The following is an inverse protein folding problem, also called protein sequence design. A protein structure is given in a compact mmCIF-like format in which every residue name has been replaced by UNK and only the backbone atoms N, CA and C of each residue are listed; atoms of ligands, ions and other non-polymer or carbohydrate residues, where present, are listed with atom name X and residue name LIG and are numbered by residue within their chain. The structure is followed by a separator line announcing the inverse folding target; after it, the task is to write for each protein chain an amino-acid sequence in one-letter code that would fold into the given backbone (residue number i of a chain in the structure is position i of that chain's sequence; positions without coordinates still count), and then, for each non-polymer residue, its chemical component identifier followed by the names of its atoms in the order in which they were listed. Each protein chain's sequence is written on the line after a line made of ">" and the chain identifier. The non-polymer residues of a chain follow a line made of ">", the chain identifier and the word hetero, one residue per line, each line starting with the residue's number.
data_IF_218021215767
#
_entry.id   IF_218021215767
#
_cell.length_a   1.000
_cell.length_b   1.000
_cell.length_c   1.000
_cell.angle_alpha   90.00
_cell.angle_beta   90.00
_cell.angle_gamma   90.00
#
_symmetry.space_group_name_H-M   'P 1'
#
loop_
_entity.id
_entity.type
_entity.pdbx_description
1 polymer ?
#
# COMPACT_ATOMS: atom_id res chain seq x y z
N UNK A 1 16.09 4.60 -4.97
CA UNK A 1 15.31 5.39 -5.90
C UNK A 1 16.33 6.87 -6.52
N UNK A 2 16.99 6.62 -8.18
CA UNK A 2 16.91 8.59 -8.12
C UNK A 2 16.57 8.73 -8.93
N UNK A 3 15.67 9.81 -8.78
CA UNK A 3 15.15 10.82 -9.82
C UNK A 3 16.00 11.80 -9.51
N UNK A 4 16.79 12.27 -11.16
CA UNK A 4 17.19 13.59 -10.97
C UNK A 4 16.51 14.83 -10.79
N UNK A 5 16.78 15.53 -9.60
CA UNK A 5 16.29 16.53 -9.33
C UNK A 5 15.97 17.70 -10.29
N UNK A 6 15.04 17.65 -10.56
CA UNK A 6 14.34 19.12 -11.71
C UNK A 6 14.91 20.07 -10.17
N UNK A 7 15.12 21.23 -10.12
CA UNK A 7 15.73 22.18 -8.94
C UNK A 7 13.61 21.54 -7.86
N UNK A 8 13.98 21.05 -7.15
CA UNK A 8 12.68 20.99 -5.59
C UNK A 8 13.32 22.03 -4.84
N UNK A 9 11.95 23.29 -5.06
CA UNK A 9 12.03 24.05 -3.88
C UNK A 9 12.11 23.56 -2.40
N UNK A 10 13.05 23.86 -1.58
CA UNK A 10 12.99 23.31 -0.36
C UNK A 10 12.45 24.10 0.75
N UNK A 11 11.52 24.02 1.05
CA UNK A 11 11.05 24.81 2.35
C UNK A 11 11.17 24.34 3.82
N UNK A 12 11.46 25.75 4.39
CA UNK A 12 12.01 25.47 5.78
C UNK A 12 11.18 26.12 6.85
N UNK A 13 9.87 26.06 6.29
CA UNK A 13 9.07 27.12 7.10
C UNK A 13 7.40 26.04 7.66
N UNK A 14 8.64 24.95 8.58
CA UNK A 14 7.90 24.20 9.14
C UNK A 14 6.82 24.60 10.51
N UNK A 15 5.90 24.52 10.10
CA UNK A 15 5.23 25.36 11.39
C UNK A 15 4.70 24.51 12.83
N UNK A 16 4.55 23.21 12.64
CA UNK A 16 3.80 22.86 13.60
C UNK A 16 3.79 21.42 13.34
N UNK A 17 4.31 20.33 13.91
CA UNK A 17 4.38 19.18 13.97
C UNK A 17 3.16 18.35 14.72
N UNK A 18 2.21 18.03 14.61
CA UNK A 18 0.92 16.89 15.46
C UNK A 18 0.91 15.64 14.81
N UNK A 19 1.62 14.63 16.25
CA UNK A 19 1.33 13.49 15.57
C UNK A 19 2.28 12.97 14.29
N UNK A 20 1.62 12.03 13.32
CA UNK A 20 2.06 11.59 12.36
C UNK A 20 2.53 12.99 11.29
N UNK A 21 1.86 14.10 11.50
CA UNK A 21 1.62 15.20 10.41
C UNK A 21 2.94 16.66 10.49
N UNK A 22 2.96 16.62 9.44
CA UNK A 22 3.88 17.80 9.42
C UNK A 22 2.99 18.88 8.50
N UNK A 23 3.10 20.14 9.18
CA UNK A 23 2.36 21.32 8.60
C UNK A 23 3.90 21.99 7.88
N UNK A 24 3.76 22.69 6.10
CA UNK A 24 4.65 23.38 5.88
C UNK A 24 3.84 24.81 5.31
N UNK A 25 4.51 25.89 5.57
CA UNK A 25 3.77 27.34 4.86
C UNK A 25 4.46 27.95 3.93
N UNK A 26 3.79 29.01 3.10
CA UNK A 26 4.86 29.24 1.99
C UNK A 26 4.73 28.51 1.16
N UNK A 27 4.16 27.21 1.23
CA UNK A 27 3.76 26.40 -0.32
C UNK A 27 3.55 27.27 -1.34
N UNK A 28 3.76 27.21 -2.93
CA UNK A 28 3.33 27.39 -3.80
C UNK A 28 3.83 26.34 -5.35
N UNK A 29 2.18 25.87 -5.86
CA UNK A 29 2.32 24.58 -6.27
C UNK A 29 2.33 22.98 -6.26
N UNK A 30 2.03 23.24 -5.01
CA UNK A 30 1.89 21.83 -4.37
C UNK A 30 0.20 20.91 -4.20
N UNK A 31 0.43 20.12 -4.46
CA UNK A 31 -0.62 19.29 -5.12
C UNK A 31 -0.65 18.22 -4.41
N UNK A 32 -2.48 18.09 -4.16
CA UNK A 32 -2.87 16.66 -3.59
C UNK A 32 -2.25 15.15 -3.80
N UNK A 33 -2.10 14.31 -2.65
CA UNK A 33 -1.30 13.13 -2.84
C UNK A 33 0.38 13.49 -3.14
N UNK A 34 0.39 14.35 -3.37
CA UNK A 34 1.73 14.73 -4.05
C UNK A 34 2.78 14.32 -2.77
N UNK A 35 4.02 13.27 -3.34
CA UNK A 35 5.34 13.08 -2.54
C UNK A 35 5.97 14.17 -1.88
N UNK A 36 6.83 13.84 -0.58
CA UNK A 36 7.47 14.97 0.25
C UNK A 36 9.04 14.31 0.37
N UNK A 37 9.63 14.69 0.78
CA UNK A 37 11.16 14.44 1.33
C UNK A 37 11.62 15.08 2.08
N UNK A 38 11.71 14.32 2.99
CA UNK A 38 11.88 15.60 4.80
C UNK A 38 12.95 15.04 4.88
N UNK A 39 13.76 16.50 5.04
CA UNK A 39 15.54 16.17 5.65
C UNK A 39 15.64 17.14 7.18
N UNK A 40 16.83 16.82 7.85
CA UNK A 40 16.44 17.59 8.66
C UNK A 40 18.33 18.37 8.86
N UNK A 41 17.93 19.71 8.36
CA UNK A 41 19.33 20.36 7.96
C UNK A 41 20.31 20.11 9.09
N UNK A 42 21.65 19.76 8.95
CA UNK A 42 22.79 19.95 10.20
C UNK A 42 23.01 21.57 10.11
N UNK A 43 22.65 21.86 11.76
CA UNK A 43 23.03 23.45 11.98
C UNK A 43 24.58 23.64 11.71
N UNK A 44 25.59 23.11 11.44
CA UNK A 44 27.14 23.02 11.17
C UNK A 44 27.06 23.97 9.32
N UNK A 45 26.07 23.71 8.99
CA UNK A 45 26.38 23.72 7.27
C UNK A 45 26.80 25.42 6.69
N UNK A 46 26.08 26.26 7.55
CA UNK A 46 26.01 27.73 7.49
C UNK A 46 27.61 28.32 7.62
N UNK A 47 28.52 27.50 6.95
CA UNK A 47 29.96 28.49 6.62
C UNK A 47 31.03 28.30 6.19
N UNK A 48 31.05 27.13 5.33
CA UNK A 48 32.13 27.11 3.96
C UNK A 48 31.53 25.87 3.25
N UNK A 49 31.32 27.10 1.78
CA UNK A 49 31.36 26.53 0.31
C UNK A 49 32.65 25.60 -0.05
N UNK A 50 32.83 24.55 -0.18
CA UNK A 50 33.84 23.76 -0.41
C UNK A 50 33.80 22.59 -0.85
N UNK A 51 33.75 21.83 -1.87
CA UNK A 51 33.36 20.77 -2.21
C UNK A 51 34.44 19.60 -1.19
N UNK A 52 33.73 18.60 -0.67
CA UNK A 52 34.61 17.26 -0.16
C UNK A 52 33.36 16.25 -0.26
N UNK A 53 33.40 14.88 -0.78
CA UNK A 53 32.76 13.66 -0.48
C UNK A 53 33.07 13.39 0.28
N UNK A 54 33.25 13.54 1.29
CA UNK A 54 33.44 12.69 2.60
C UNK A 54 32.04 12.06 3.12
N UNK A 55 31.73 10.77 2.71
CA UNK A 55 30.62 9.96 2.84
C UNK A 55 30.76 9.60 4.40
N UNK A 56 29.93 11.04 5.28
CA UNK A 56 29.37 10.17 6.58
C UNK A 56 27.96 9.61 6.28
N UNK A 57 27.48 8.86 6.60
CA UNK A 57 25.84 8.43 6.51
C UNK A 57 24.98 9.53 6.90
N UNK A 58 24.17 10.05 6.03
CA UNK A 58 23.59 11.46 6.40
C UNK A 58 22.41 10.88 7.00
N UNK A 59 21.81 11.37 8.15
CA UNK A 59 20.66 11.70 8.85
C UNK A 59 19.60 10.78 7.73
N UNK A 60 18.75 9.55 7.85
CA UNK A 60 17.84 9.62 6.87
C UNK A 60 16.92 10.19 6.13
N UNK A 61 17.10 10.22 5.21
CA UNK A 61 15.95 10.91 4.62
C UNK A 61 14.55 10.37 5.30
N UNK A 62 13.33 11.35 5.37
CA UNK A 62 12.04 11.03 5.56
C UNK A 62 11.32 10.38 4.36
N UNK A 63 9.91 10.45 4.45
CA UNK A 63 9.41 10.70 3.36
C UNK A 63 7.63 11.01 3.66
N UNK A 64 7.46 11.70 3.00
CA UNK A 64 5.84 11.75 3.73
C UNK A 64 4.82 12.26 2.28
N UNK A 65 3.64 12.01 2.02
CA UNK A 65 2.28 12.57 1.62
C UNK A 65 1.48 13.75 2.04
N UNK A 66 1.68 14.96 0.69
CA UNK A 66 0.55 15.61 0.91
C UNK A 66 -1.01 15.29 1.24
N UNK A 67 -1.46 15.60 2.45
CA UNK A 67 -2.83 15.20 2.98
C UNK A 67 -4.01 16.54 2.33
N UNK A 68 -3.58 18.02 2.96
CA UNK A 68 -4.13 18.65 2.55
C UNK A 68 -3.41 20.02 1.88
N UNK A 69 -3.80 20.73 1.26
CA UNK A 69 -3.33 22.17 0.65
C UNK A 69 -4.73 23.01 0.91
N UNK A 70 -4.13 24.50 1.64
CA UNK A 70 -4.89 25.35 1.66
C UNK A 70 -4.22 26.75 1.39
N UNK A 71 -4.50 27.05 0.55
CA UNK A 71 -3.68 28.36 0.13
C UNK A 71 -2.54 28.14 -0.05
N UNK A 72 -1.41 28.53 0.58
CA UNK A 72 -0.30 28.39 1.31
C UNK A 72 0.73 27.24 1.98
N UNK A 73 -0.75 26.74 2.65
CA UNK A 73 -0.32 25.70 4.01
C UNK A 73 -0.18 24.52 2.86
N UNK A 74 0.69 23.50 3.12
CA UNK A 74 0.17 21.92 2.93
C UNK A 74 0.39 21.09 4.10
N UNK A 75 -0.58 20.29 4.55
CA UNK A 75 -0.45 19.43 5.90
C UNK A 75 0.25 17.88 5.25
N UNK A 76 1.53 17.25 5.58
CA UNK A 76 2.00 16.77 4.67
C UNK A 76 2.14 15.17 6.16
N UNK A 77 1.80 14.16 5.81
CA UNK A 77 2.22 13.22 6.57
C UNK A 77 3.34 12.27 6.37
N UNK A 78 3.70 12.50 7.56
CA UNK A 78 5.46 11.92 7.32
C UNK A 78 5.22 10.16 7.63
N UNK A 79 6.14 9.10 6.56
CA UNK A 79 5.94 7.88 6.63
C UNK A 79 6.46 7.03 7.89
N UNK A 80 7.56 7.58 8.29
CA UNK A 80 8.42 7.37 9.13
C UNK A 80 8.27 7.65 10.52
N UNK A 81 7.38 8.44 10.91
CA UNK A 81 6.76 9.28 11.38
C UNK A 81 7.69 10.33 11.99
N UNK A 82 7.14 11.10 13.25
CA UNK A 82 8.03 12.65 13.11
C UNK A 82 8.62 12.52 14.55
N UNK A 83 8.96 11.65 15.25
CA UNK A 83 10.14 11.58 16.37
C UNK A 83 11.79 11.84 16.11
N UNK A 84 11.52 12.85 16.58
CA UNK A 84 13.38 13.35 16.32
C UNK A 84 13.29 14.42 15.44
N UNK A 85 11.96 14.43 14.28
CA UNK A 85 11.77 15.92 13.81
C UNK A 85 12.08 17.19 15.16
N UNK A 86 12.52 18.26 14.24
CA UNK A 86 12.59 19.54 14.85
C UNK A 86 11.96 20.55 14.01
N UNK A 87 10.94 21.43 13.94
CA UNK A 87 10.68 22.37 12.91
C UNK A 87 11.72 23.25 12.14
N UNK A 88 12.39 24.01 13.42
CA UNK A 88 13.57 25.05 13.10
C UNK A 88 14.68 24.14 11.74
N UNK A 89 14.58 22.98 12.02
CA UNK A 89 15.71 21.78 11.41
C UNK A 89 15.18 21.69 10.45
N UNK A 90 14.36 20.89 10.43
CA UNK A 90 13.33 20.41 9.35
C UNK A 90 13.24 20.99 7.72
N UNK A 91 13.64 20.04 6.75
CA UNK A 91 13.62 20.89 5.56
C UNK A 91 12.68 19.43 4.82
N UNK A 92 11.18 20.69 3.66
CA UNK A 92 10.78 19.79 3.01
C UNK A 92 10.53 20.19 1.37
N UNK A 93 10.88 19.13 0.97
CA UNK A 93 11.02 19.13 -0.58
C UNK A 93 10.19 18.50 -1.33
N UNK A 94 8.83 18.95 -2.09
CA UNK A 94 8.29 18.41 -2.95
C UNK A 94 8.09 17.71 -4.29
N UNK A 95 7.94 16.55 -4.46
CA UNK A 95 8.66 16.36 -5.72
C UNK A 95 7.61 16.29 -6.81
N UNK A 96 6.53 17.30 -6.93
CA UNK A 96 5.93 17.77 -8.13
C UNK A 96 5.06 16.82 -8.73
N UNK A 97 4.97 15.24 -7.97
CA UNK A 97 4.40 14.29 -8.42
C UNK A 97 4.18 13.44 -7.50
N UNK A 98 2.73 12.59 -7.64
CA UNK A 98 2.10 11.25 -6.52
C UNK A 98 3.39 10.62 -6.45
N UNK A 99 3.13 9.73 -5.39
CA UNK A 99 4.04 8.66 -4.77
C UNK A 99 3.70 7.46 -5.77
N UNK A 100 5.02 7.26 -6.40
CA UNK A 100 5.15 6.15 -7.90
C UNK A 100 5.90 4.93 -7.19
N UNK A 101 5.90 3.69 -7.36
CA UNK A 101 6.51 2.83 -7.45
C UNK A 101 6.91 2.22 -8.54
N UNK A 102 8.27 1.97 -8.62
CA UNK A 102 8.85 0.58 -9.82
C UNK A 102 7.69 -0.41 -9.88
N UNK A 103 7.38 -0.84 -11.20
CA UNK A 103 6.64 -1.86 -11.71
C UNK A 103 7.33 -2.80 -12.69
N UNK A 104 7.07 -4.06 -12.75
CA UNK A 104 7.86 -5.25 -13.82
C UNK A 104 8.13 -6.80 -12.84
N UNK A 105 8.73 -7.42 -13.44
CA UNK A 105 8.90 -8.70 -12.53
C UNK A 105 9.87 -8.93 -11.88
N UNK A 106 10.49 -7.74 -11.46
CA UNK A 106 11.33 -7.67 -10.65
C UNK A 106 11.26 -7.93 -8.67
N UNK A 107 9.42 -7.56 -9.00
CA UNK A 107 8.85 -7.98 -7.50
C UNK A 107 8.17 -9.29 -7.36
N UNK A 108 8.80 -10.34 -8.18
CA UNK A 108 8.23 -11.69 -8.26
C UNK A 108 9.30 -12.29 -7.19
N UNK A 109 8.61 -13.31 -6.88
CA UNK A 109 9.69 -13.37 -5.68
C UNK A 109 10.60 -13.19 -3.88
N UNK A 110 9.86 -11.72 -4.49
CA UNK A 110 10.30 -10.83 -3.07
C UNK A 110 9.40 -10.85 -2.28
N UNK A 111 10.19 -10.18 -0.92
CA UNK A 111 9.66 -10.36 0.30
C UNK A 111 9.82 -8.69 0.71
N UNK A 112 8.81 -7.46 1.00
CA UNK A 112 8.88 -6.26 1.41
C UNK A 112 8.25 -5.72 2.30
N UNK A 113 8.43 -4.76 3.13
CA UNK A 113 7.93 -4.08 3.35
C UNK A 113 6.73 -3.00 3.47
N UNK A 114 5.65 -2.85 4.25
CA UNK A 114 4.50 -2.07 3.85
C UNK A 114 4.71 -0.76 2.35
N UNK A 115 6.05 0.01 2.08
CA UNK A 115 6.57 0.92 1.60
C UNK A 115 7.00 0.07 0.36
N UNK A 116 7.02 -1.35 0.26
CA UNK A 116 7.57 -1.82 -0.80
C UNK A 116 9.24 -1.91 -1.07
N UNK A 117 9.63 -1.60 -0.03
CA UNK A 117 11.19 -1.64 0.06
C UNK A 117 11.33 -3.30 0.81
N UNK A 118 12.50 -3.83 -0.01
CA UNK A 118 13.02 -5.09 0.35
C UNK A 118 13.46 -5.25 1.98
N UNK A 119 12.83 -6.44 2.22
CA UNK A 119 13.10 -7.67 4.08
C UNK A 119 13.64 -8.34 3.65
N UNK A 120 13.88 -8.82 2.48
CA UNK A 120 14.31 -10.38 2.28
C UNK A 120 16.15 -10.56 1.99
N UNK A 121 16.43 -8.98 2.29
CA UNK A 121 18.17 -9.37 2.30
C UNK A 121 18.45 -8.51 0.46
N UNK A 122 17.72 -9.18 -0.31
CA UNK A 122 18.06 -8.48 -1.68
C UNK A 122 17.85 -7.26 -2.04
N UNK A 123 18.41 -6.96 -2.89
CA UNK A 123 18.74 -5.49 -4.12
C UNK A 123 17.20 -4.71 -3.72
N UNK A 124 17.30 -3.58 -3.80
CA UNK A 124 15.65 -2.74 -4.14
C UNK A 124 15.07 -3.35 -5.16
N UNK A 125 13.70 -3.48 -5.18
CA UNK A 125 12.76 -3.80 -6.29
C UNK A 125 13.57 -2.97 -7.15
N UNK A 126 13.87 -3.17 -8.72
CA UNK A 126 13.83 -1.88 -10.09
C UNK A 126 12.47 -3.09 -10.72
N UNK A 127 12.45 -2.04 -11.31
CA UNK A 127 11.44 -1.87 -12.72
C UNK A 127 11.90 -1.23 -13.87
N UNK A 128 11.20 -1.31 -15.21
CA UNK A 128 11.39 -0.73 -16.36
C UNK A 128 10.81 0.77 -16.29
N UNK A 129 9.63 1.01 -15.30
CA UNK A 129 8.71 1.86 -15.58
C UNK A 129 8.32 1.78 -14.01
N UNK A 130 7.82 3.19 -13.89
CA UNK A 130 7.31 3.52 -12.44
C UNK A 130 5.86 3.66 -12.55
N UNK A 131 4.74 3.28 -11.90
CA UNK A 131 3.35 3.37 -11.54
C UNK A 131 3.03 4.62 -10.41
N UNK A 132 1.57 5.24 -10.51
CA UNK A 132 1.44 5.88 -9.30
C UNK A 132 0.69 4.74 -8.79
N UNK A 133 1.06 4.99 -7.31
CA UNK A 133 0.14 3.64 -6.28
C UNK A 133 -1.06 4.23 -6.43
N UNK A 134 -1.45 5.26 -6.66
CA UNK A 134 -3.37 5.70 -6.28
C UNK A 134 -3.98 4.87 -7.40
N UNK A 135 -3.51 4.63 -8.79
CA UNK A 135 -3.97 3.84 -9.32
C UNK A 135 -5.45 3.91 -10.51
N UNK A 136 -6.59 3.54 -10.84
CA UNK A 136 -7.19 3.73 -11.35
C UNK A 136 -8.57 2.43 -11.57
N UNK A 137 -10.25 2.96 -11.00
CA UNK A 137 -10.75 2.08 -10.69
C UNK A 137 -10.75 1.72 -12.86
N UNK A 138 -11.06 -0.06 -12.91
CA UNK A 138 -10.94 -0.17 -14.25
C UNK A 138 -12.21 0.26 -14.89
N UNK A 139 -12.32 1.05 -15.47
CA UNK A 139 -13.42 1.76 -16.54
C UNK A 139 -14.14 0.34 -17.08
N UNK A 140 -15.54 0.71 -16.58
CA UNK A 140 -16.74 -0.28 -16.68
C UNK A 140 -17.49 -1.13 -18.33
N UNK A 141 -16.68 -0.10 -19.30
CA UNK A 141 -17.13 -0.15 -20.29
C UNK A 141 -15.96 -0.97 -21.00
N UNK A 142 -14.55 -1.37 -20.75
CA UNK A 142 -13.30 -2.23 -21.24
C UNK A 142 -13.70 -3.38 -20.32
N UNK A 143 -14.67 -3.66 -19.33
CA UNK A 143 -14.66 -4.78 -18.54
C UNK A 143 -15.30 -5.87 -19.09
N UNK A 144 -14.39 -6.97 -19.14
CA UNK A 144 -14.99 -8.43 -19.45
C UNK A 144 -15.56 -9.12 -17.78
N UNK A 145 -16.68 -9.68 -18.40
CA UNK A 145 -17.03 -10.33 -17.39
C UNK A 145 -16.56 -11.94 -17.07
N UNK A 146 -16.16 -12.00 -15.45
CA UNK A 146 -15.45 -13.19 -15.09
C UNK A 146 -16.32 -14.59 -15.38
N UNK A 147 -15.69 -15.27 -15.67
CA UNK A 147 -16.21 -16.76 -16.07
C UNK A 147 -15.41 -17.62 -15.88
N UNK A 148 -14.03 -17.74 -15.66
CA UNK A 148 -12.90 -18.91 -15.68
C UNK A 148 -12.60 -18.96 -14.10
N UNK A 149 -12.85 -19.93 -13.29
CA UNK A 149 -12.21 -20.45 -11.84
C UNK A 149 -11.25 -20.20 -11.74
N UNK A 150 -11.00 -19.63 -10.18
CA UNK A 150 -9.47 -19.59 -9.59
C UNK A 150 -9.56 -20.80 -8.72
N UNK A 151 -8.82 -21.87 -8.89
CA UNK A 151 -8.99 -22.64 -7.91
C UNK A 151 -8.20 -22.39 -6.71
N UNK A 152 -9.14 -22.44 -5.35
CA UNK A 152 -8.55 -22.40 -4.60
C UNK A 152 -8.31 -23.15 -3.53
N UNK A 153 -8.19 -24.59 -3.90
CA UNK A 153 -7.76 -25.65 -2.89
C UNK A 153 -8.83 -25.72 -1.94
N UNK A 154 -9.95 -24.77 -1.24
CA UNK A 154 -10.63 -25.09 -0.06
C UNK A 154 -12.03 -25.52 -1.20
N UNK A 155 -12.25 -26.49 -0.72
CA UNK A 155 -13.39 -27.12 -1.10
C UNK A 155 -14.82 -26.51 -0.65
N UNK A 156 -15.12 -25.98 0.11
CA UNK A 156 -16.14 -25.21 0.32
C UNK A 156 -16.46 -24.24 -0.53
N UNK A 157 -15.47 -23.28 -1.05
CA UNK A 157 -14.94 -22.27 -1.97
C UNK A 157 -15.06 -22.54 -3.40
N UNK A 158 -14.64 -23.47 -3.57
CA UNK A 158 -14.36 -24.15 -4.93
C UNK A 158 -15.60 -24.77 -5.06
N UNK A 159 -16.83 -25.43 -4.60
CA UNK A 159 -17.53 -26.01 -4.95
C UNK A 159 -19.28 -25.06 -4.75
N UNK A 160 -19.03 -24.42 -3.71
CA UNK A 160 -20.03 -23.64 -3.21
C UNK A 160 -20.05 -21.92 -3.79
N UNK A 161 -18.89 -21.38 -3.77
CA UNK A 161 -18.86 -20.27 -3.75
C UNK A 161 -17.67 -19.75 -4.82
N UNK A 162 -17.73 -20.23 -5.88
CA UNK A 162 -16.12 -20.61 -6.38
C UNK A 162 -15.52 -19.47 -6.92
N UNK A 163 -14.67 -18.91 -7.18
CA UNK A 163 -14.08 -17.35 -7.06
C UNK A 163 -13.36 -17.38 -8.49
N UNK A 164 -13.89 -16.57 -9.37
CA UNK A 164 -13.53 -16.34 -10.76
C UNK A 164 -12.26 -15.49 -11.17
N UNK A 165 -11.89 -15.16 -12.19
CA UNK A 165 -11.16 -14.40 -12.54
C UNK A 165 -11.55 -13.17 -12.79
N UNK A 166 -10.72 -12.13 -11.64
CA UNK A 166 -11.40 -10.47 -11.92
C UNK A 166 -12.44 -10.30 -11.08
N UNK A 167 -13.03 -11.20 -10.14
CA UNK A 167 -13.63 -11.27 -9.16
C UNK A 167 -13.25 -10.46 -7.68
N UNK A 168 -13.99 -9.89 -7.11
CA UNK A 168 -13.46 -9.62 -5.99
C UNK A 168 -14.29 -10.77 -4.47
N UNK A 169 -14.24 -11.51 -4.25
CA UNK A 169 -14.95 -12.25 -3.40
C UNK A 169 -14.20 -12.09 -1.54
N UNK A 170 -15.11 -11.37 -1.00
CA UNK A 170 -15.04 -10.98 0.72
C UNK A 170 -14.74 -12.53 1.49
N UNK A 171 -13.66 -12.54 1.96
CA UNK A 171 -13.66 -13.09 3.73
C UNK A 171 -14.49 -12.48 5.03
N UNK A 172 -15.37 -12.61 5.17
CA UNK A 172 -15.73 -12.17 6.94
C UNK A 172 -15.30 -13.23 7.62
N UNK A 173 -14.73 -12.77 8.60
CA UNK A 173 -13.93 -13.84 10.08
C UNK A 173 -14.78 -13.05 11.01
N UNK A 174 -15.06 -14.40 12.08
CA UNK A 174 -15.49 -13.45 13.29
C UNK A 174 -14.28 -13.84 14.60
N UNK A 175 -13.78 -12.99 15.42
CA UNK A 175 -12.80 -12.70 16.09
C UNK A 175 -11.90 -13.88 16.53
N UNK A 176 -11.19 -13.91 16.43
CA UNK A 176 -10.46 -15.56 16.98
C UNK A 176 -10.45 -16.52 15.93
N UNK A 177 -10.75 -16.34 15.12
CA UNK A 177 -11.02 -17.57 13.93
C UNK A 177 -9.58 -17.53 12.85
N UNK A 178 -9.31 -18.37 12.54
CA UNK A 178 -7.60 -18.53 11.87
C UNK A 178 -8.03 -18.09 10.46
N UNK A 179 -8.34 -16.86 9.97
CA UNK A 179 -8.86 -16.16 8.77
C UNK A 179 -7.16 -15.66 7.82
N UNK A 180 -5.67 -15.47 8.58
CA UNK A 180 -5.11 -15.31 7.97
C UNK A 180 -4.01 -16.59 7.37
N UNK A 181 -4.24 -17.63 8.37
CA UNK A 181 -3.89 -18.96 7.73
C UNK A 181 -5.02 -19.29 6.86
N UNK A 182 -5.76 -19.42 6.86
CA UNK A 182 -7.05 -19.79 5.73
C UNK A 182 -6.59 -18.63 4.33
N UNK A 183 -6.51 -17.15 4.50
CA UNK A 183 -6.05 -16.60 3.61
C UNK A 183 -4.34 -17.16 3.00
N UNK A 184 -3.38 -17.47 3.56
CA UNK A 184 -2.09 -17.59 3.68
C UNK A 184 -2.28 -18.99 2.50
N UNK A 185 -3.16 -20.11 3.38
CA UNK A 185 -3.70 -21.30 2.51
C UNK A 185 -3.95 -21.26 1.20
N UNK A 186 -4.90 -20.36 1.10
CA UNK A 186 -5.25 -20.23 0.05
C UNK A 186 -4.03 -19.31 -1.46
N UNK A 187 -3.70 -18.65 -0.45
CA UNK A 187 -2.35 -17.97 -1.49
C UNK A 187 -1.51 -18.94 -1.92
N UNK A 188 -1.03 -20.04 -0.92
CA UNK A 188 0.08 -21.48 -0.80
C UNK A 188 -0.50 -21.98 -2.30
N UNK A 189 -1.92 -22.33 -2.56
CA UNK A 189 -2.16 -23.66 -3.41
C UNK A 189 -3.01 -22.87 -4.84
N UNK A 190 -3.42 -21.98 -4.38
CA UNK A 190 -4.45 -21.34 -5.76
C UNK A 190 -3.65 -21.63 -7.19
N UNK A 191 -4.55 -21.58 -7.94
CA UNK A 191 -4.20 -22.02 -9.27
C UNK A 191 -5.07 -21.75 -10.40
N UNK A 192 -4.64 -21.26 -11.57
CA UNK A 192 -5.74 -20.99 -12.86
C UNK A 192 -5.50 -21.68 -13.88
N UNK A 193 -5.02 -22.99 -13.31
CA UNK A 193 -4.74 -24.11 -14.49
C UNK A 193 -3.39 -23.86 -15.26
N UNK A 194 -3.11 -23.79 -16.30
CA UNK A 194 -1.88 -24.22 -16.96
C UNK A 194 -1.36 -22.73 -17.95
N UNK A 195 -2.20 -21.74 -17.17
CA UNK A 195 -2.19 -20.47 -17.37
C UNK A 195 -0.87 -19.40 -16.51
N UNK A 196 -0.19 -18.79 -16.80
CA UNK A 196 0.56 -17.72 -16.02
C UNK A 196 -0.25 -16.84 -14.75
N UNK A 197 0.00 -17.60 -13.58
CA UNK A 197 -0.45 -17.31 -12.38
C UNK A 197 0.64 -17.11 -11.63
N UNK A 198 0.48 -15.78 -10.86
CA UNK A 198 0.93 -15.09 -9.24
C UNK A 198 0.21 -14.33 -8.18
N UNK A 199 0.56 -14.52 -7.26
CA UNK A 199 -0.11 -14.37 -6.38
C UNK A 199 0.66 -13.42 -5.58
N UNK A 200 -0.01 -11.96 -5.04
CA UNK A 200 0.52 -10.59 -4.44
C UNK A 200 -0.24 -11.02 -3.17
N UNK A 201 -0.16 -11.01 -2.15
CA UNK A 201 -0.04 -11.07 -0.68
C UNK A 201 0.45 -9.75 0.37
N UNK A 202 -0.56 -8.74 0.58
CA UNK A 202 -0.48 -7.46 1.89
C UNK A 202 -0.75 -7.84 3.19
N UNK A 203 0.33 -8.11 3.77
CA UNK A 203 -0.59 -8.67 5.33
C UNK A 203 -0.40 -7.03 5.81
N UNK A 204 -1.52 -6.55 6.39
CA UNK A 204 -1.20 -5.65 6.72
C UNK A 204 -2.11 -5.43 8.69
N UNK A 205 -1.19 -4.94 9.80
CA UNK A 205 -1.01 -4.57 10.80
C UNK A 205 -0.98 -6.00 11.45
N UNK A 206 -0.22 -6.89 11.39
CA UNK A 206 -0.09 -8.31 11.55
C UNK A 206 0.98 -8.25 12.52
N UNK A 207 0.75 -9.31 13.82
CA UNK A 207 1.94 -9.43 14.56
C UNK A 207 3.02 -9.96 13.74
N UNK A 208 4.46 -9.63 14.24
CA UNK A 208 5.76 -10.69 14.05
C UNK A 208 5.54 -12.16 13.89
N UNK A 209 4.54 -12.54 14.82
CA UNK A 209 4.38 -14.16 15.19
C UNK A 209 3.60 -14.64 13.25
N UNK A 210 2.49 -13.95 13.38
CA UNK A 210 1.45 -13.88 11.83
C UNK A 210 2.47 -13.72 10.87
N UNK A 211 3.08 -12.58 10.51
CA UNK A 211 3.92 -12.61 9.78
C UNK A 211 5.00 -13.25 9.35
N UNK A 212 5.64 -14.05 10.30
CA UNK A 212 6.14 -15.05 10.74
C UNK A 212 6.13 -16.12 9.45
N UNK A 213 4.58 -16.59 10.01
CA UNK A 213 3.79 -17.75 9.70
C UNK A 213 3.53 -17.85 8.40
N UNK A 214 3.15 -16.57 8.05
CA UNK A 214 2.82 -16.28 6.70
C UNK A 214 3.95 -16.48 5.87
N UNK A 215 5.02 -15.97 6.41
CA UNK A 215 6.19 -16.00 5.31
C UNK A 215 6.81 -17.32 4.65
N UNK A 216 6.57 -18.08 6.37
CA UNK A 216 6.83 -19.80 6.12
C UNK A 216 5.28 -21.10 4.97
N UNK A 217 4.58 -19.80 4.99
CA UNK A 217 3.62 -21.29 4.11
C UNK A 217 3.60 -20.61 3.19
N UNK A 218 3.98 -19.77 2.70
CA UNK A 218 4.58 -18.60 0.96
C UNK A 218 5.61 -19.32 0.71
N UNK A 219 6.67 -19.84 1.17
CA UNK A 219 8.42 -19.84 1.22
C UNK A 219 8.32 -20.80 -0.42
N UNK A 220 7.61 -21.66 -0.52
CA UNK A 220 7.41 -22.36 -1.94
C UNK A 220 7.39 -21.52 -3.17
N UNK A 221 6.05 -20.97 -2.71
CA UNK A 221 5.44 -20.18 -4.24
C UNK A 221 6.71 -19.11 -4.16
N UNK A 222 6.88 -18.34 -3.31
CA UNK A 222 8.14 -17.22 -2.85
C UNK A 222 9.63 -17.96 -4.03
N UNK A 223 9.53 -19.03 -3.99
CA UNK A 223 10.88 -19.36 -4.26
C UNK A 223 10.67 -19.90 -5.96
N UNK A 224 9.98 -20.09 -6.35
CA UNK A 224 9.13 -20.73 -7.51
C UNK A 224 8.83 -18.75 -7.99
N UNK A 225 9.33 -18.01 -7.60
CA UNK A 225 8.89 -16.55 -8.35
C UNK A 225 7.66 -16.57 -9.05
N UNK A 226 6.31 -16.69 -7.83
CA UNK A 226 5.21 -16.72 -8.42
C UNK A 226 3.94 -15.89 -7.04
N UNK A 227 4.87 -15.37 -5.96
CA UNK A 227 4.77 -14.64 -5.40
C UNK A 227 5.41 -13.19 -4.55
N UNK A 228 4.30 -12.08 -4.56
CA UNK A 228 4.94 -11.13 -4.11
C UNK A 228 4.56 -11.17 -2.93
N UNK A 229 5.10 -10.56 -1.95
CA UNK A 229 4.89 -10.30 -0.05
C UNK A 229 5.20 -9.23 0.31
N UNK A 230 4.33 -8.29 0.65
CA UNK A 230 3.98 -7.21 1.40
C UNK A 230 3.76 -7.25 2.41
N UNK A 231 4.29 -7.30 3.85
CA UNK A 231 4.07 -7.19 5.18
C UNK A 231 4.43 -6.00 5.33
N UNK A 232 3.12 -5.37 6.44
CA UNK A 232 3.18 -4.08 7.04
C UNK A 232 3.02 -5.15 8.46
N UNK A 233 3.74 -4.88 9.89
CA UNK A 233 3.93 -5.42 10.94
C UNK A 233 3.03 -4.82 12.16
N UNK A 234 2.28 -4.63 13.48
CA UNK A 234 1.37 -4.33 13.93
C UNK A 234 2.08 -2.89 14.62
N UNK A 235 3.35 -2.81 14.58
CA UNK A 235 3.98 -1.99 15.01
C UNK A 235 4.81 -0.92 14.02
N UNK A 236 5.02 -1.27 12.53
CA UNK A 236 4.96 -0.23 11.38
C UNK A 236 4.55 0.92 11.53
N UNK A 237 4.96 1.99 11.04
CA UNK A 237 3.72 3.26 11.17
C UNK A 237 2.45 3.00 10.18
N UNK A 238 1.22 3.42 11.05
CA UNK A 238 0.17 3.27 10.41
C UNK A 238 0.18 3.73 9.06
N UNK A 239 0.82 4.56 8.25
CA UNK A 239 0.70 5.28 7.15
C UNK A 239 1.10 4.18 5.82
N UNK A 240 1.91 3.38 6.56
CA UNK A 240 1.94 2.20 5.94
C UNK A 240 1.19 1.72 5.39
N UNK A 241 0.70 1.23 6.04
CA UNK A 241 -0.70 0.24 6.22
C UNK A 241 -2.02 0.54 5.43
N UNK A 242 -1.84 2.09 5.08
CA UNK A 242 -2.40 2.68 4.07
C UNK A 242 -1.52 2.31 2.79
N UNK A 243 -0.83 2.51 2.59
CA UNK A 243 0.50 2.25 1.71
C UNK A 243 0.42 0.95 0.64
N UNK A 244 0.73 -0.53 2.00
CA UNK A 244 0.37 -1.50 1.40
C UNK A 244 -0.40 -1.96 0.57
N UNK A 245 -1.68 -1.59 0.78
CA UNK A 245 -3.19 -2.37 -0.43
C UNK A 245 -3.01 -1.78 -1.96
N UNK A 246 -2.29 -0.43 -1.70
CA UNK A 246 -2.38 0.71 -3.14
C UNK A 246 -1.09 0.01 -4.02
N UNK A 247 0.38 0.14 -3.34
CA UNK A 247 1.04 -0.72 -3.65
C UNK A 247 1.06 -1.88 -4.39
N UNK A 248 0.57 -3.01 -3.42
CA UNK A 248 0.04 -4.32 -3.71
C UNK A 248 -1.04 -4.60 -5.21
N UNK A 249 -1.84 -3.42 -5.12
CA UNK A 249 -2.55 -3.69 -6.28
C UNK A 249 -1.92 -2.80 -7.54
N UNK A 250 -1.23 -2.12 -7.40
CA UNK A 250 -0.41 -1.14 -8.47
C UNK A 250 0.56 -2.60 -8.78
N UNK A 251 1.06 -3.01 -8.61
CA UNK A 251 2.18 -4.37 -8.96
C UNK A 251 1.53 -5.45 -9.59
N UNK A 252 0.07 -5.30 -8.94
CA UNK A 252 -0.68 -6.61 -9.80
C UNK A 252 -1.46 -6.40 -10.84
N UNK A 253 -1.61 -5.39 -10.70
CA UNK A 253 -2.10 -4.36 -12.33
C UNK A 253 -0.89 -4.34 -13.31
N UNK A 254 0.05 -4.38 -12.99
CA UNK A 254 1.25 -3.95 -13.81
C UNK A 254 1.78 -6.01 -14.11
N UNK A 255 1.61 -6.62 -13.41
CA UNK A 255 1.85 -8.34 -13.78
C UNK A 255 0.79 -8.53 -14.52
N UNK A 256 -0.72 -8.08 -14.02
CA UNK A 256 -1.60 -8.83 -14.77
C UNK A 256 -1.93 -8.20 -16.68
N UNK A 257 -1.59 -6.75 -16.81
CA UNK A 257 -2.38 -6.09 -17.47
C UNK A 257 -1.00 -5.77 -18.61
N UNK A 258 -0.31 -5.84 -18.37
CA UNK A 258 1.38 -5.36 -19.48
C UNK A 258 1.85 -6.58 -18.89
N UNK A 259 2.07 -8.04 -18.40
CA UNK A 259 2.97 -8.83 -18.85
C UNK A 259 1.66 -10.28 -18.73
N UNK A 260 0.09 -10.27 -19.04
CA UNK A 260 -0.52 -10.80 -19.25
C UNK A 260 -0.69 -11.94 -18.35
N UNK A 261 -0.87 -12.06 -16.70
CA UNK A 261 -0.61 -13.07 -15.88
C UNK A 261 -1.95 -12.89 -15.79
N UNK A 262 -2.39 -14.34 -14.61
CA UNK A 262 -3.69 -13.49 -13.60
C UNK A 262 -3.14 -13.85 -12.33
N UNK A 263 -3.54 -12.22 -11.58
CA UNK A 263 -2.95 -12.47 -10.42
C UNK A 263 -4.07 -12.22 -9.43
N UNK A 264 -3.87 -13.05 -8.35
CA UNK A 264 -4.54 -13.12 -7.26
C UNK A 264 -4.16 -12.45 -6.15
N UNK A 265 -4.89 -11.28 -5.78
CA UNK A 265 -4.32 -9.83 -4.79
C UNK A 265 -5.22 -10.39 -3.40
N UNK A 266 -4.28 -10.56 -2.70
CA UNK A 266 -4.96 -11.07 -0.82
C UNK A 266 -4.67 -9.84 -0.12
N UNK A 267 -5.60 -9.54 0.05
CA UNK A 267 -5.68 -8.11 1.19
C UNK A 267 -6.00 -8.45 2.91
N UNK A 268 -5.01 -8.36 3.28
CA UNK A 268 -5.35 -8.91 5.32
C UNK A 268 -4.59 -8.49 5.92
N UNK A 269 -5.13 -7.73 7.03
CA UNK A 269 -6.35 -7.72 7.11
C UNK A 269 -6.90 -6.46 6.88
N UNK A 270 -8.26 -6.14 6.30
CA UNK A 270 -9.13 -4.84 5.82
C UNK A 270 -9.44 -4.37 6.59
N UNK A 271 -9.92 -5.10 8.47
CA UNK A 271 -10.00 -4.30 9.44
C UNK A 271 -9.06 -3.32 9.97
N UNK A 272 -7.79 -3.58 10.23
CA UNK A 272 -6.55 -3.32 10.74
C UNK A 272 -6.19 -1.90 9.27
N UNK A 273 -6.73 -2.25 7.87
CA UNK A 273 -6.76 -0.85 7.12
C UNK A 273 -7.46 -0.18 7.66
N UNK A 274 -8.76 -0.44 7.66
CA UNK A 274 -9.84 0.45 7.96
C UNK A 274 -9.45 1.67 9.34
N UNK A 275 -9.06 0.82 10.38
CA UNK A 275 -8.56 1.08 11.69
C UNK A 275 -7.15 2.29 11.37
N UNK A 276 -6.53 1.90 10.90
CA UNK A 276 -5.64 2.61 9.83
C UNK A 276 -5.91 4.38 9.07
N UNK A 277 -6.86 4.21 8.99
CA UNK A 277 -8.13 5.05 7.99
C UNK A 277 -8.45 5.98 9.31
N UNK A 278 -9.17 5.33 10.03
CA UNK A 278 -9.78 5.76 11.62
C UNK A 278 -8.35 6.70 12.23
N UNK A 279 -7.44 5.97 12.39
CA UNK A 279 -6.31 7.25 13.47
C UNK A 279 -5.99 8.39 12.75
N UNK A 280 -5.83 7.96 11.07
CA UNK A 280 -5.21 9.29 10.38
C UNK A 280 -6.39 9.97 10.33
N UNK A 281 -7.41 10.05 10.24
CA UNK A 281 -8.58 11.07 10.35
C UNK A 281 -8.34 11.80 11.44
N UNK A 282 -8.77 11.07 12.24
CA UNK A 282 -8.38 11.46 13.86
C UNK A 282 -7.14 12.32 13.99
N UNK A 283 -6.24 11.85 13.36
CA UNK A 283 -4.92 12.64 13.85
C UNK A 283 -4.92 14.21 13.41
N UNK A 284 -5.96 13.99 11.56
CA UNK A 284 -6.14 15.34 11.29
C UNK A 284 -7.56 16.25 11.67
N UNK A 285 -8.09 15.70 12.65
CA UNK A 285 -9.27 16.49 13.13
C UNK A 285 -10.57 16.27 12.22
N UNK A 286 -10.77 15.30 11.28
CA UNK A 286 -11.51 15.56 10.49
C UNK A 286 -12.95 14.93 11.49
N UNK A 287 -14.24 16.07 10.60
CA UNK A 287 -15.17 15.47 11.14
C UNK A 287 -15.83 13.94 11.58
N UNK A 288 -15.85 12.97 12.10
CA UNK A 288 -16.15 11.80 12.58
C UNK A 288 -17.48 10.94 12.22
N UNK A 289 -17.03 10.33 10.83
CA UNK A 289 -18.46 9.59 10.52
C UNK A 289 -19.06 8.49 11.54
N UNK A 290 -19.72 7.67 10.78
CA UNK A 290 -20.09 6.17 11.75
C UNK A 290 -19.38 5.83 12.54
N UNK A 291 -18.96 5.44 13.78
CA UNK A 291 -18.39 4.31 14.61
C UNK A 291 -16.63 5.17 14.31
N UNK A 292 -16.53 6.46 14.24
CA UNK A 292 -15.67 6.96 13.75
C UNK A 292 -14.74 6.96 12.97
N UNK A 293 -15.15 6.31 12.06
CA UNK A 293 -14.27 6.08 10.75
C UNK A 293 -14.54 7.44 9.71
N UNK A 294 -13.61 7.93 8.71
CA UNK A 294 -13.52 8.96 8.12
C UNK A 294 -15.14 8.63 7.02
N UNK A 295 -15.58 9.61 6.81
CA UNK A 295 -16.78 9.91 5.87
C UNK A 295 -16.61 9.46 4.79
N UNK A 296 -15.42 9.33 4.55
CA UNK A 296 -15.14 9.14 3.19
C UNK A 296 -14.33 7.15 2.74
N UNK A 297 -14.65 6.43 4.03
CA UNK A 297 -14.19 5.37 4.52
C UNK A 297 -14.72 4.04 2.98
N UNK A 298 -16.11 4.53 2.47
CA UNK A 298 -16.78 3.88 1.80
C UNK A 298 -15.71 3.56 0.11
N UNK A 299 -15.77 5.47 -0.80
CA UNK A 299 -14.90 5.59 -1.68
C UNK A 299 -13.67 5.23 -1.84
N UNK A 300 -13.13 4.96 -0.44
CA UNK A 300 -11.80 5.10 -0.38
C UNK A 300 -11.61 3.66 -0.35
N UNK A 301 -12.55 2.32 0.49
CA UNK A 301 -12.48 1.15 -0.27
C UNK A 301 -12.90 0.54 -1.49
N UNK A 302 -13.87 1.67 -2.41
CA UNK A 302 -14.25 1.34 -3.70
C UNK A 302 -13.14 1.64 -4.32
N UNK A 303 -12.47 2.91 -4.03
CA UNK A 303 -11.28 2.70 -4.94
C UNK A 303 -10.23 1.47 -5.33
N UNK A 304 -9.87 1.14 -3.97
CA UNK A 304 -9.24 0.02 -3.92
C UNK A 304 -9.84 -1.65 -4.57
N UNK A 305 -10.95 -1.97 -4.45
CA UNK A 305 -11.94 -2.72 -5.01
C UNK A 305 -12.04 -2.61 -6.63
N UNK A 306 -12.28 -1.80 -6.86
CA UNK A 306 -12.34 -1.34 -8.30
C UNK A 306 -11.56 -1.40 -9.42
N UNK A 307 -10.40 -1.61 -8.78
CA UNK A 307 -9.29 -1.84 -9.48
C UNK A 307 -9.03 -3.30 -10.14
N UNK A 308 -9.76 -4.54 -9.09
CA UNK A 308 -9.94 -5.78 -9.64
C UNK A 308 -10.72 -5.81 -10.76
N UNK A 309 -10.63 -6.99 -12.08
CA UNK A 309 -11.60 -6.81 -12.90
C UNK A 309 -10.45 -7.57 -14.39
N UNK A 310 -11.61 -8.16 -14.97
CA UNK A 310 -10.23 -8.52 -16.59
C UNK A 310 -10.84 -7.42 -17.36
N UNK A 311 -9.84 -7.24 -18.57
CA UNK A 311 -9.78 -5.83 -19.33
C UNK A 311 -10.76 -6.55 -21.40
N UNK A 312 -10.85 -6.16 -21.78
CA UNK A 312 -11.13 -6.75 -22.90
C UNK A 312 -10.18 -6.80 -23.83
N UNK A 313 -9.98 -7.73 -24.47
CA UNK A 313 -8.72 -7.69 -25.37
C UNK A 313 -7.44 -7.84 -24.48
N UNK A 314 -7.32 -7.92 -23.20
CA UNK A 314 -5.59 -8.65 -22.77
C UNK A 314 -5.94 -9.94 -21.83
N UNK A 315 -5.14 -10.69 -22.07
CA UNK A 315 -5.31 -12.31 -21.55
C UNK A 315 -5.15 -12.11 -19.52
N UNK A 316 -4.64 -10.83 -19.31
CA UNK A 316 -4.25 -11.47 -17.81
C UNK A 316 -5.64 -10.59 -16.83
N UNK A 317 -5.60 -11.01 -15.59
CA UNK A 317 -6.28 -10.60 -15.06
C UNK A 317 -5.93 -10.28 -13.46
N UNK A 318 -6.84 -9.41 -12.31
CA UNK A 318 -6.60 -8.68 -11.26
C UNK A 318 -8.13 -9.42 -10.56
N UNK A 319 -7.99 -10.26 -9.91
CA UNK A 319 -9.09 -10.97 -8.52
C UNK A 319 -8.54 -10.62 -7.28
N UNK A 320 -9.02 -10.31 -6.36
CA UNK A 320 -8.94 -9.76 -5.30
C UNK A 320 -10.20 -10.65 -3.69
N UNK A 321 -9.20 -10.77 -3.18
CA UNK A 321 -9.77 -11.59 -2.03
C UNK A 321 -9.53 -10.42 -0.80
N UNK A 322 -10.37 -9.62 -0.48
CA UNK A 322 -10.20 -8.84 1.10
C UNK A 322 -10.38 -9.61 1.94
N UNK A 323 -9.52 -10.02 2.89
CA UNK A 323 -9.94 -10.65 4.32
C UNK A 323 -10.12 -9.88 5.29
N UNK A 324 -11.10 -9.81 6.54
CA UNK A 324 -11.53 -9.09 7.04
C UNK A 324 -12.07 -9.44 8.41
N UNK A 325 -11.48 -9.06 9.46
CA UNK A 325 -12.44 -9.28 11.04
C UNK A 325 -13.80 -8.28 11.29
N UNK A 326 -14.89 -9.20 11.89
CA UNK A 326 -16.02 -8.61 12.20
C UNK A 326 -16.07 -8.17 13.65
N UNK A 327 -16.04 -7.09 14.29
CA UNK A 327 -15.55 -6.50 14.91
C UNK A 327 -16.99 -7.28 16.34
N UNK A 328 -16.55 -7.48 16.84
CA UNK A 328 -18.16 -8.41 17.79
C UNK A 328 -19.06 -9.48 16.93
N UNK A 329 -17.87 -9.87 15.62
CA UNK A 329 -19.67 -10.46 15.04
C UNK A 329 -20.59 -9.98 14.48
N UNK A 330 -20.17 -8.74 14.21
CA UNK A 330 -21.23 -7.06 13.67
C UNK A 330 -20.81 -7.20 12.15
N UNK A 331 -21.94 -7.52 11.49
CA UNK A 331 -21.56 -7.76 10.03
C UNK A 331 -21.81 -6.26 9.64
N UNK A 332 -22.54 -5.71 10.75
CA UNK A 332 -23.16 -4.05 10.03
C UNK A 332 -22.31 -3.09 10.60
N UNK A 333 -20.86 -3.73 11.02
CA UNK A 333 -20.14 -2.73 11.30
C UNK A 333 -19.45 -1.82 10.11
N UNK A 334 -18.68 -0.71 10.18
CA UNK A 334 -18.84 0.29 8.95
C UNK A 334 -17.64 -1.27 8.13
N UNK A 335 -16.89 -0.81 8.21
CA UNK A 335 -15.44 -2.33 7.05
C UNK A 335 -16.73 -3.74 6.35
N UNK A 336 -17.11 -3.95 7.46
CA UNK A 336 -17.76 -5.64 6.50
C UNK A 336 -19.09 -4.60 6.21
N UNK A 337 -19.58 -3.74 6.46
CA UNK A 337 -20.66 -3.61 5.93
C UNK A 337 -20.61 -2.70 4.11
N UNK A 338 -19.29 -2.34 4.32
CA UNK A 338 -19.33 -1.29 3.23
C UNK A 338 -18.28 -2.46 2.50
N UNK A 339 -17.61 -3.69 2.96
CA UNK A 339 -16.63 -4.56 1.82
C UNK A 339 -17.96 -5.13 1.51
N UNK A 340 -18.71 -5.87 1.76
CA UNK A 340 -19.87 -6.48 0.89
C UNK A 340 -20.82 -6.09 0.29
#
# INVERSE_FOLDING_TARGET
>A
MSTEPGLAIEYGNVGELRGPLLVVRGVQGVGWDEFAVIRIADERADGRAGGGADGRPGEPERHGLVLEVDRDLAVVQVLEGTVGLVPATTRVAFAGTPLRVPVGPGWLGRVCNGRGEPIDGGPPVSGATTAPIAGNPLNPVHREPPAEPVLTGISAIDALMTLVRGQKLPIFSAAGLPHLELAAQIAAQSTSGDEPFSVVFAAMGVTHADADAVRAALAERSAAGELVLLLNTADDPVIERILTPRIALTVAEHLAFELHRHVLVVLADMTSYAEALREVSAARGEMPGRRAYPGYLYSDLASLYERCGRIRGIAGSVTVLPVLTMPGGDITHPEPDLTG
#
